data_IF_755228863692
#
_entry.id   IF_755228863692
#
_cell.length_a   1.000
_cell.length_b   1.000
_cell.length_c   1.000
_cell.angle_alpha   90.00
_cell.angle_beta   90.00
_cell.angle_gamma   90.00
#
_symmetry.space_group_name_H-M   'P 1'
#
loop_
_entity.id
_entity.type
_entity.pdbx_description
1 polymer ?
#
# COMPACT_ATOMS: atom_id res chain seq x y z
N UNK A 1 19.06 15.02 -63.94
CA UNK A 1 18.51 16.07 -63.14
C UNK A 1 17.40 14.74 -62.81
N UNK A 2 16.62 14.90 -63.69
CA UNK A 2 14.99 14.58 -63.71
C UNK A 2 14.92 13.45 -63.18
N UNK A 3 15.50 12.63 -63.19
CA UNK A 3 15.83 10.84 -62.43
C UNK A 3 15.83 11.06 -60.94
N UNK A 4 17.07 12.12 -60.27
CA UNK A 4 17.58 12.34 -58.98
C UNK A 4 16.25 12.85 -58.23
N UNK A 5 15.57 13.63 -59.05
CA UNK A 5 14.42 14.48 -58.28
C UNK A 5 13.56 13.91 -58.45
N UNK A 6 13.08 12.30 -59.37
CA UNK A 6 11.84 11.62 -59.19
C UNK A 6 12.23 10.69 -57.75
N UNK A 7 12.94 10.31 -57.65
CA UNK A 7 13.68 9.29 -56.55
C UNK A 7 13.53 10.07 -55.29
N UNK A 8 14.29 11.55 -55.09
CA UNK A 8 13.61 11.76 -53.98
C UNK A 8 12.51 11.83 -53.47
N UNK A 9 11.62 12.12 -54.77
CA UNK A 9 10.24 12.63 -54.08
C UNK A 9 9.37 11.25 -54.03
N UNK A 10 9.56 10.12 -54.80
CA UNK A 10 9.18 8.65 -54.05
C UNK A 10 9.57 8.36 -52.66
N UNK A 11 10.92 8.62 -52.31
CA UNK A 11 11.49 8.24 -50.88
C UNK A 11 10.88 9.03 -49.82
N UNK A 12 10.40 10.60 -50.10
CA UNK A 12 9.91 11.46 -49.43
C UNK A 12 8.31 10.81 -49.59
N UNK A 13 7.74 10.51 -50.22
CA UNK A 13 6.24 9.84 -49.65
C UNK A 13 6.24 8.46 -49.62
N UNK A 14 7.23 7.94 -49.06
CA UNK A 14 7.33 6.00 -48.79
C UNK A 14 7.53 7.14 -47.07
N UNK A 15 8.64 8.16 -46.63
CA UNK A 15 8.85 8.40 -45.51
C UNK A 15 7.25 9.07 -44.82
N UNK A 16 6.55 9.64 -45.87
CA UNK A 16 5.40 10.18 -45.09
C UNK A 16 4.70 9.29 -44.95
N UNK A 17 3.89 8.19 -45.74
CA UNK A 17 3.55 7.02 -45.61
C UNK A 17 3.54 6.12 -44.41
N UNK A 18 5.00 6.11 -43.97
CA UNK A 18 5.34 5.30 -43.12
C UNK A 18 5.11 6.23 -41.32
N UNK A 19 5.18 7.45 -42.35
CA UNK A 19 4.76 8.65 -40.73
C UNK A 19 3.47 8.34 -40.05
N UNK A 20 2.70 8.69 -41.39
CA UNK A 20 1.36 8.12 -41.29
C UNK A 20 0.85 7.23 -40.82
N UNK A 21 1.54 5.71 -41.07
CA UNK A 21 1.34 4.91 -41.01
C UNK A 21 1.32 4.62 -39.23
N UNK A 22 2.89 4.92 -38.99
CA UNK A 22 3.30 4.83 -37.30
C UNK A 22 2.36 5.88 -36.70
N UNK A 23 1.76 7.19 -37.35
CA UNK A 23 1.10 7.62 -36.40
C UNK A 23 -0.24 7.59 -36.09
N UNK A 24 -1.43 6.82 -37.16
CA UNK A 24 -2.66 5.81 -37.48
C UNK A 24 -2.43 5.00 -36.43
N UNK A 25 -1.24 4.14 -36.57
CA UNK A 25 -0.67 2.62 -35.48
C UNK A 25 -0.85 3.14 -34.16
N UNK A 26 0.01 4.15 -33.96
CA UNK A 26 0.52 4.74 -32.53
C UNK A 26 -0.86 5.35 -32.08
N UNK A 27 -1.66 5.70 -32.64
CA UNK A 27 -3.10 6.20 -32.10
C UNK A 27 -3.86 5.29 -31.70
N UNK A 28 -3.83 4.32 -32.34
CA UNK A 28 -4.61 2.85 -32.08
C UNK A 28 -4.28 2.13 -31.26
N UNK A 29 -3.00 2.25 -30.83
CA UNK A 29 -2.16 1.45 -29.53
C UNK A 29 -2.54 2.55 -28.77
N UNK A 30 -2.79 3.13 -28.14
CA UNK A 30 -2.44 4.67 -27.52
C UNK A 30 -3.71 4.39 -26.12
N UNK A 31 -4.66 3.40 -26.43
CA UNK A 31 -5.83 3.07 -25.16
C UNK A 31 -6.17 1.68 -25.46
N UNK A 32 -6.83 1.12 -24.30
CA UNK A 32 -6.81 -0.44 -24.17
C UNK A 32 -8.39 -0.01 -23.67
N UNK A 33 -8.89 0.77 -23.46
CA UNK A 33 -11.05 0.61 -23.65
C UNK A 33 -11.08 2.62 -23.64
N UNK A 34 -12.18 2.71 -24.23
CA UNK A 34 -12.95 3.98 -23.80
C UNK A 34 -14.02 2.79 -22.85
N UNK A 35 -14.41 4.25 -21.81
CA UNK A 35 -15.62 4.31 -21.07
C UNK A 35 -16.15 5.61 -21.11
N UNK A 36 -17.28 5.62 -20.85
CA UNK A 36 -18.26 6.96 -21.22
C UNK A 36 -17.67 7.96 -22.52
N UNK A 37 -17.96 7.34 -23.66
CA UNK A 37 -16.84 8.33 -24.49
C UNK A 37 -15.33 8.83 -24.30
N UNK A 38 -14.73 7.96 -23.38
CA UNK A 38 -13.66 8.84 -22.80
C UNK A 38 -12.77 7.62 -22.58
N UNK A 39 -11.06 7.48 -23.42
CA UNK A 39 -9.96 6.47 -23.29
C UNK A 39 -9.36 6.46 -22.35
N UNK A 40 -9.53 5.12 -22.06
CA UNK A 40 -8.56 4.36 -20.97
C UNK A 40 -7.43 4.26 -21.53
N UNK A 41 -6.35 5.33 -21.51
CA UNK A 41 -4.58 5.65 -22.21
C UNK A 41 -4.00 4.37 -21.62
N UNK A 42 -3.39 3.07 -22.86
CA UNK A 42 -2.19 2.86 -22.30
C UNK A 42 -1.34 3.13 -20.96
N UNK A 43 -1.49 4.48 -20.87
CA UNK A 43 0.09 4.66 -19.58
C UNK A 43 -0.88 4.49 -17.96
N UNK A 44 -2.09 4.73 -18.42
CA UNK A 44 -3.59 5.08 -17.28
C UNK A 44 -3.32 3.33 -16.57
N UNK A 45 -3.51 2.60 -18.04
CA UNK A 45 -3.68 0.83 -17.74
C UNK A 45 -2.57 0.15 -16.94
N UNK A 46 -1.12 0.17 -17.95
CA UNK A 46 0.00 0.15 -17.02
C UNK A 46 0.34 0.90 -15.94
N UNK A 47 -0.08 1.55 -15.12
CA UNK A 47 0.11 2.20 -14.17
C UNK A 47 -1.04 1.72 -12.97
N UNK A 48 -2.11 0.71 -13.02
CA UNK A 48 -3.14 -0.11 -12.52
C UNK A 48 -2.06 -1.27 -12.51
N UNK A 49 -1.83 -2.11 -13.90
CA UNK A 49 -1.38 -3.02 -14.18
C UNK A 49 0.05 -3.34 -12.98
N UNK A 50 0.84 -2.16 -13.17
CA UNK A 50 1.91 -2.19 -12.04
C UNK A 50 1.26 -2.45 -10.90
N UNK A 51 0.19 -1.93 -10.23
CA UNK A 51 -0.05 -1.95 -8.83
C UNK A 51 -0.26 -3.30 -8.40
N UNK A 52 -1.42 -3.50 -9.49
CA UNK A 52 -1.82 -5.35 -9.10
C UNK A 52 -0.90 -6.03 -9.08
N UNK A 53 0.29 -6.38 -10.35
CA UNK A 53 1.05 -6.58 -10.08
C UNK A 53 2.18 -7.10 -8.97
N UNK A 54 2.32 -5.41 -8.01
CA UNK A 54 3.09 -5.96 -7.10
C UNK A 54 2.07 -5.99 -5.45
N UNK A 55 0.65 -6.37 -5.82
CA UNK A 55 -0.06 -6.81 -5.17
C UNK A 55 0.12 -8.42 -4.93
N UNK A 56 0.12 -8.89 -6.40
CA UNK A 56 0.38 -10.45 -6.54
C UNK A 56 2.05 -10.86 -6.22
N UNK A 57 2.90 -10.39 -6.47
CA UNK A 57 3.97 -10.22 -5.63
C UNK A 57 4.79 -10.12 -4.54
N UNK A 58 3.62 -9.65 -3.95
CA UNK A 58 4.15 -9.45 -2.21
C UNK A 58 4.64 -10.60 -1.38
N UNK A 59 5.48 -10.03 -0.68
CA UNK A 59 6.25 -10.88 0.05
C UNK A 59 6.73 -12.64 -1.04
N UNK A 60 7.09 -12.32 -2.59
CA UNK A 60 7.20 -13.86 -2.49
C UNK A 60 8.88 -13.67 -3.31
N UNK A 61 9.49 -14.84 -3.29
CA UNK A 61 11.06 -14.69 -3.94
C UNK A 61 10.71 -15.10 -5.43
N UNK A 62 11.88 -14.32 -6.17
CA UNK A 62 11.69 -14.58 -7.66
C UNK A 62 11.41 -15.58 -8.17
N UNK A 63 11.42 -16.83 -7.57
CA UNK A 63 12.04 -17.97 -7.64
C UNK A 63 9.77 -18.64 -8.11
N UNK A 64 9.31 -18.15 -6.62
CA UNK A 64 7.84 -17.74 -7.02
C UNK A 64 6.87 -16.84 -7.12
N UNK A 65 7.53 -15.73 -7.72
CA UNK A 65 7.05 -14.78 -8.58
C UNK A 65 7.16 -15.50 -10.09
N UNK A 66 8.12 -15.92 -10.51
CA UNK A 66 7.98 -16.82 -12.05
C UNK A 66 7.35 -18.21 -11.94
N UNK A 67 6.72 -18.44 -10.62
CA UNK A 67 5.78 -19.77 -10.47
C UNK A 67 3.97 -19.09 -10.60
N UNK A 68 4.13 -18.13 -9.88
CA UNK A 68 3.38 -17.42 -10.08
C UNK A 68 2.39 -17.33 -11.18
N UNK A 69 3.76 -16.57 -12.57
CA UNK A 69 3.04 -15.82 -13.76
C UNK A 69 2.80 -17.02 -14.55
N UNK A 70 2.92 -18.02 -14.61
CA UNK A 70 2.93 -19.57 -15.16
C UNK A 70 1.89 -20.41 -14.41
N UNK A 71 0.70 -20.08 -13.51
CA UNK A 71 -0.31 -20.28 -12.63
C UNK A 71 -1.22 -19.71 -12.99
N UNK A 72 -2.11 -20.93 -12.09
CA UNK A 72 -3.85 -20.31 -12.46
C UNK A 72 -4.31 -19.96 -11.09
N UNK A 73 -5.05 -18.71 -11.32
CA UNK A 73 -6.17 -18.61 -10.24
C UNK A 73 -7.41 -19.00 -10.19
N UNK A 74 -8.38 -20.30 -9.81
CA UNK A 74 -9.84 -20.60 -10.04
C UNK A 74 -10.04 -20.79 -11.77
N UNK A 75 -8.94 -21.48 -11.90
CA UNK A 75 -9.14 -21.90 -13.26
C UNK A 75 -8.59 -20.94 -14.66
N UNK A 76 -8.41 -19.98 -13.99
CA UNK A 76 -7.52 -18.61 -15.26
C UNK A 76 -6.34 -18.42 -14.61
N UNK A 77 -5.98 -18.23 -16.11
CA UNK A 77 -4.52 -18.07 -15.98
C UNK A 77 -4.05 -16.46 -15.51
N UNK A 78 -2.75 -16.37 -13.96
CA UNK A 78 -2.94 -15.50 -13.41
C UNK A 78 -2.61 -14.37 -13.91
N UNK A 79 -1.74 -14.46 -15.22
CA UNK A 79 -1.40 -12.87 -16.02
C UNK A 79 -2.66 -12.83 -16.84
N UNK A 80 -3.95 -13.38 -16.46
CA UNK A 80 -5.27 -12.66 -17.21
C UNK A 80 -6.14 -12.16 -16.09
N UNK A 81 -5.98 -12.93 -15.39
CA UNK A 81 -6.23 -12.13 -13.97
C UNK A 81 -6.08 -10.69 -13.68
N UNK A 82 -4.73 -10.53 -13.37
CA UNK A 82 -3.95 -8.81 -12.85
C UNK A 82 -4.43 -7.98 -14.37
N UNK A 83 -4.10 -8.69 -15.10
CA UNK A 83 -5.10 -7.48 -16.15
C UNK A 83 -6.33 -7.48 -16.86
N UNK A 84 -6.94 -7.80 -15.83
CA UNK A 84 -8.48 -7.92 -15.75
C UNK A 84 -8.68 -7.14 -14.18
N UNK A 85 -8.10 -7.11 -13.30
CA UNK A 85 -8.13 -6.15 -12.28
C UNK A 85 -7.59 -4.66 -12.39
N UNK A 86 -6.91 -4.77 -13.41
CA UNK A 86 -5.89 -3.59 -13.69
C UNK A 86 -6.91 -2.95 -14.93
N UNK A 87 -7.99 -3.39 -15.66
CA UNK A 87 -9.17 -2.85 -16.01
C UNK A 87 -10.43 -2.74 -14.74
N UNK A 88 -10.24 -3.04 -14.49
CA UNK A 88 -11.87 -2.98 -13.08
C UNK A 88 -11.23 -1.29 -12.45
N UNK A 89 -9.75 -1.87 -12.05
CA UNK A 89 -9.14 -0.62 -11.21
C UNK A 89 -9.23 0.87 -11.85
N UNK A 90 -8.95 0.82 -13.56
CA UNK A 90 -8.87 1.92 -14.30
C UNK A 90 -10.32 2.20 -14.99
N UNK A 91 -11.16 1.45 -14.42
CA UNK A 91 -12.37 1.62 -14.81
C UNK A 91 -13.11 2.59 -13.32
N UNK A 92 -12.67 2.10 -12.45
CA UNK A 92 -13.53 2.62 -10.81
C UNK A 92 -12.81 4.28 -10.77
N UNK A 93 -11.22 4.01 -11.64
CA UNK A 93 -10.54 5.78 -11.17
C UNK A 93 -11.19 6.65 -12.37
N UNK A 94 -11.86 5.87 -13.01
CA UNK A 94 -12.66 7.15 -14.46
C UNK A 94 -13.47 7.34 -13.84
N UNK A 95 -14.39 6.54 -13.36
CA UNK A 95 -15.87 6.91 -12.83
C UNK A 95 -15.43 7.85 -11.90
N UNK A 96 -14.67 8.00 -10.60
CA UNK A 96 -14.32 9.03 -9.70
C UNK A 96 -14.15 10.19 -10.61
N UNK A 97 -13.43 9.94 -11.63
CA UNK A 97 -12.77 11.30 -11.86
C UNK A 97 -13.89 12.34 -12.97
N UNK A 98 -15.06 11.31 -13.29
CA UNK A 98 -16.19 11.98 -14.30
C UNK A 98 -16.83 12.25 -13.27
N UNK A 99 -17.50 11.39 -12.24
CA UNK A 99 -18.33 12.37 -11.04
C UNK A 99 -17.43 13.44 -10.11
N UNK A 100 -15.91 13.88 -10.34
CA UNK A 100 -15.50 14.75 -9.94
C UNK A 100 -15.81 16.20 -10.72
N UNK A 101 -15.66 15.57 -12.15
CA UNK A 101 -15.78 16.34 -13.39
C UNK A 101 -16.77 17.09 -13.26
N UNK A 102 -18.00 16.09 -13.02
CA UNK A 102 -19.45 16.77 -12.96
C UNK A 102 -19.74 17.29 -11.64
N UNK A 103 -19.30 17.24 -10.92
CA UNK A 103 -19.66 18.48 -9.31
C UNK A 103 -18.81 19.64 -10.05
N UNK A 104 -18.12 20.10 -10.52
CA UNK A 104 -16.97 21.23 -11.07
C UNK A 104 -15.77 21.36 -10.17
N UNK A 105 -15.30 19.90 -9.34
CA UNK A 105 -14.27 19.80 -8.48
C UNK A 105 -13.08 20.50 -9.33
N UNK A 106 -11.60 20.51 -8.67
CA UNK A 106 -10.59 21.29 -8.71
C UNK A 106 -9.64 21.13 -7.41
N UNK A 107 -8.00 20.90 -8.90
CA UNK A 107 -7.27 20.32 -7.77
C UNK A 107 -6.68 22.04 -7.44
N UNK A 108 -6.36 22.40 -6.15
CA UNK A 108 -5.82 24.22 -6.27
C UNK A 108 -4.29 23.84 -6.24
N UNK A 109 -3.80 24.89 -5.62
CA UNK A 109 -2.16 24.87 -5.91
C UNK A 109 -1.28 24.09 -4.75
N UNK A 110 -1.97 24.30 -3.61
CA UNK A 110 -1.53 23.23 -2.73
C UNK A 110 -1.53 22.03 -3.22
N UNK A 111 -2.46 20.96 -3.87
CA UNK A 111 -2.67 19.96 -4.30
C UNK A 111 -1.47 19.49 -5.37
N UNK A 112 -1.52 20.75 -6.45
CA UNK A 112 -0.26 20.42 -7.20
C UNK A 112 1.19 20.27 -6.72
N UNK A 113 1.22 21.03 -5.50
CA UNK A 113 2.60 21.33 -4.97
C UNK A 113 2.68 19.91 -4.03
N UNK A 114 1.78 19.67 -3.87
CA UNK A 114 2.01 18.02 -2.73
C UNK A 114 2.34 16.69 -3.95
N UNK A 115 1.78 16.97 -5.09
CA UNK A 115 1.86 16.08 -6.18
C UNK A 115 3.29 15.81 -6.57
N UNK A 116 3.71 17.50 -6.81
CA UNK A 116 5.04 17.39 -7.12
C UNK A 116 6.35 17.26 -6.59
N UNK A 117 6.33 17.35 -4.66
CA UNK A 117 6.77 16.93 -4.08
C UNK A 117 7.03 15.51 -4.03
N UNK A 118 5.48 14.87 -4.23
CA UNK A 118 5.72 13.50 -4.06
C UNK A 118 5.78 12.38 -5.70
N UNK A 119 6.51 13.37 -6.82
CA UNK A 119 6.65 12.78 -7.37
C UNK A 119 8.46 12.68 -7.36
N UNK A 120 8.85 13.94 -6.81
CA UNK A 120 10.53 14.44 -6.80
C UNK A 120 10.88 13.81 -5.37
N UNK A 121 10.52 13.43 -4.46
CA UNK A 121 10.92 12.39 -3.22
C UNK A 121 10.90 10.51 -3.79
N UNK A 122 9.59 10.57 -4.60
CA UNK A 122 10.19 8.76 -5.55
C UNK A 122 11.75 9.20 -6.29
N UNK A 123 11.53 10.00 -7.33
CA UNK A 123 12.62 10.37 -7.88
C UNK A 123 13.79 10.36 -7.34
N UNK A 124 14.20 11.06 -6.12
CA UNK A 124 14.93 11.13 -5.54
C UNK A 124 15.53 9.45 -5.28
N UNK A 125 14.33 8.64 -4.39
CA UNK A 125 14.58 7.59 -3.95
C UNK A 125 15.06 6.50 -4.98
N UNK A 126 15.08 6.82 -6.26
CA UNK A 126 15.18 5.85 -7.45
C UNK A 126 16.84 6.37 -8.06
N UNK A 127 17.29 7.46 -8.27
CA UNK A 127 18.57 8.13 -8.28
C UNK A 127 19.40 7.84 -7.19
N UNK A 128 18.77 7.52 -5.73
CA UNK A 128 19.41 7.98 -4.69
C UNK A 128 20.62 8.58 -5.06
N UNK A 129 21.70 8.72 -3.76
CA UNK A 129 22.34 9.64 -2.87
C UNK A 129 23.01 10.66 -4.36
N UNK A 130 23.46 10.16 -4.70
CA UNK A 130 24.34 10.72 -5.96
C UNK A 130 23.91 10.69 -7.62
N UNK A 131 22.61 10.09 -7.51
CA UNK A 131 22.05 9.84 -9.22
C UNK A 131 21.30 10.96 -9.41
N UNK A 132 21.44 11.68 -10.39
CA UNK A 132 20.86 12.65 -11.79
C UNK A 132 19.13 12.56 -11.88
N UNK A 133 18.56 13.08 -11.73
CA UNK A 133 17.26 13.14 -11.99
C UNK A 133 16.78 12.28 -13.68
N UNK A 134 17.67 12.76 -14.72
CA UNK A 134 17.74 12.23 -15.98
C UNK A 134 18.13 10.26 -15.73
N UNK A 135 19.03 10.20 -14.99
CA UNK A 135 19.00 9.17 -14.35
C UNK A 135 17.70 8.29 -14.08
N UNK A 136 17.17 8.61 -12.80
CA UNK A 136 16.32 8.87 -12.42
C UNK A 136 14.67 8.56 -13.61
N UNK A 137 14.37 9.62 -14.02
CA UNK A 137 13.87 9.19 -15.38
C UNK A 137 13.71 8.17 -15.95
N UNK A 138 14.89 8.26 -16.14
CA UNK A 138 15.22 6.62 -17.32
C UNK A 138 14.95 5.45 -16.13
N UNK A 139 15.03 5.34 -15.49
CA UNK A 139 14.63 3.98 -14.35
C UNK A 139 13.14 3.89 -13.97
N UNK A 140 12.96 5.28 -14.05
CA UNK A 140 11.20 5.13 -13.38
C UNK A 140 10.51 4.86 -14.90
N UNK A 141 11.04 5.08 -16.13
CA UNK A 141 10.37 4.74 -17.63
C UNK A 141 10.71 3.24 -17.55
N UNK A 142 11.96 2.37 -17.04
CA UNK A 142 12.15 0.96 -17.46
C UNK A 142 11.71 0.33 -16.33
N UNK A 143 11.20 0.61 -15.77
CA UNK A 143 10.37 0.22 -14.17
C UNK A 143 8.78 -0.16 -14.29
N UNK A 144 8.16 1.16 -14.63
CA UNK A 144 6.75 1.51 -14.89
C UNK A 144 5.87 1.42 -16.07
N UNK A 145 7.31 1.48 -16.75
CA UNK A 145 6.66 1.71 -18.52
C UNK A 145 5.91 2.55 -18.65
N UNK A 146 5.90 3.67 -18.53
CA UNK A 146 5.69 4.71 -18.80
C UNK A 146 6.62 6.22 -18.38
N UNK A 147 6.17 6.90 -18.78
CA UNK A 147 7.01 8.57 -18.67
C UNK A 147 6.94 9.47 -17.25
N UNK A 148 7.51 10.21 -16.23
CA UNK A 148 6.95 10.50 -15.42
C UNK A 148 5.99 11.76 -15.76
N UNK A 149 6.39 12.17 -16.81
CA UNK A 149 5.04 13.30 -17.42
C UNK A 149 3.46 12.50 -17.58
N UNK A 150 3.78 11.54 -17.63
CA UNK A 150 2.06 10.51 -18.14
C UNK A 150 1.88 9.98 -16.50
N UNK A 151 3.08 9.54 -15.44
CA UNK A 151 2.77 10.02 -14.15
C UNK A 151 1.61 11.01 -13.38
N UNK A 152 2.99 11.99 -13.50
CA UNK A 152 1.92 13.17 -13.37
C UNK A 152 0.44 13.16 -13.70
N UNK A 153 0.36 13.42 -15.23
CA UNK A 153 -1.01 13.30 -15.64
C UNK A 153 -1.99 12.63 -14.81
N UNK A 154 -1.56 11.12 -14.56
CA UNK A 154 -2.61 10.50 -14.25
C UNK A 154 -2.45 10.59 -12.46
N UNK A 155 -1.41 10.75 -11.90
CA UNK A 155 -1.69 11.67 -10.31
C UNK A 155 -2.40 12.65 -10.04
N UNK A 156 -2.21 13.69 -10.96
CA UNK A 156 -3.01 14.59 -11.20
C UNK A 156 -4.93 14.49 -10.92
N UNK A 157 -5.32 13.56 -12.28
CA UNK A 157 -6.67 12.54 -12.20
C UNK A 157 -7.13 12.32 -10.92
N UNK A 158 -6.18 11.35 -10.56
CA UNK A 158 -6.15 10.23 -9.58
C UNK A 158 -6.57 11.23 -8.30
N UNK A 159 -5.67 12.36 -8.02
CA UNK A 159 -5.69 13.07 -7.04
C UNK A 159 -7.52 13.85 -7.24
N UNK A 160 -7.81 14.28 -8.17
CA UNK A 160 -9.55 15.25 -8.19
C UNK A 160 -10.04 13.71 -8.16
N UNK A 161 -9.87 12.34 -8.65
CA UNK A 161 -11.01 11.67 -8.15
C UNK A 161 -11.24 11.48 -6.84
N UNK A 162 -9.77 11.42 -5.69
CA UNK A 162 -9.90 10.81 -4.51
C UNK A 162 -10.35 11.94 -4.37
N UNK A 163 -10.22 13.05 -4.36
CA UNK A 163 -11.01 14.44 -3.40
C UNK A 163 -12.23 14.35 -3.83
N UNK A 164 -12.94 13.89 -5.05
CA UNK A 164 -14.35 13.59 -5.15
C UNK A 164 -14.71 12.25 -4.09
N UNK A 165 -14.14 11.03 -3.97
CA UNK A 165 -14.30 10.14 -2.68
C UNK A 165 -14.06 10.60 -1.53
N UNK A 166 -13.12 11.69 -0.79
CA UNK A 166 -13.31 11.76 0.24
C UNK A 166 -14.56 12.97 0.35
N UNK A 167 -15.00 13.52 0.00
CA UNK A 167 -16.15 14.52 0.07
C UNK A 167 -17.66 13.95 -0.11
N UNK A 168 -17.52 13.03 -0.74
CA UNK A 168 -18.61 11.66 -0.76
C UNK A 168 -18.43 10.85 0.75
N UNK A 169 -17.28 10.54 1.07
CA UNK A 169 -17.24 9.82 2.63
C UNK A 169 -17.58 10.93 3.44
N UNK A 170 -17.52 11.97 3.62
CA UNK A 170 -17.46 12.93 5.02
C UNK A 170 -19.17 13.58 4.66
N UNK A 171 -19.74 13.74 3.51
CA UNK A 171 -20.69 15.07 3.21
C UNK A 171 -21.86 14.08 3.11
N UNK A 172 -21.92 13.01 2.38
CA UNK A 172 -23.14 12.53 1.45
C UNK A 172 -23.23 10.96 2.42
N UNK A 173 -22.69 10.18 2.63
CA UNK A 173 -22.21 8.73 3.01
C UNK A 173 -22.76 8.70 4.32
N UNK A 174 -24.05 8.53 4.38
CA UNK A 174 -24.64 8.35 6.15
C UNK A 174 -24.34 7.35 6.95
N UNK A 175 -23.41 7.64 7.97
CA UNK A 175 -22.95 6.44 8.84
C UNK A 175 -24.14 6.20 10.31
N UNK A 176 -24.17 5.37 10.58
CA UNK A 176 -25.00 5.22 11.71
C UNK A 176 -24.18 5.27 13.04
N UNK A 177 -24.66 5.05 13.81
CA UNK A 177 -23.56 4.80 15.52
C UNK A 177 -24.21 3.22 15.92
N UNK A 178 -25.13 2.48 15.39
CA UNK A 178 -24.81 1.38 15.39
C UNK A 178 -24.11 0.49 14.46
N UNK A 179 -23.67 1.03 13.29
CA UNK A 179 -22.96 0.48 12.19
C UNK A 179 -21.15 1.04 12.86
N UNK A 180 -21.00 2.07 13.64
CA UNK A 180 -19.80 2.37 14.17
C UNK A 180 -19.35 1.20 14.97
N UNK A 181 -20.46 0.92 16.00
CA UNK A 181 -20.24 0.13 16.81
C UNK A 181 -20.34 -1.38 16.53
N UNK A 182 -21.03 -1.95 15.62
CA UNK A 182 -20.96 -3.37 15.10
C UNK A 182 -19.55 -3.35 14.43
N UNK A 183 -19.02 -2.68 13.56
CA UNK A 183 -17.84 -2.65 12.91
C UNK A 183 -16.41 -2.61 13.96
N UNK A 184 -16.59 -1.46 14.77
CA UNK A 184 -15.44 -1.88 15.90
C UNK A 184 -15.26 -3.02 16.94
N UNK A 185 -16.41 -3.80 16.95
CA UNK A 185 -16.51 -4.58 18.02
C UNK A 185 -15.94 -5.98 17.25
N UNK A 186 -15.96 -6.21 15.63
CA UNK A 186 -15.71 -7.31 14.98
C UNK A 186 -14.25 -7.15 14.35
N UNK A 187 -13.65 -5.80 14.53
CA UNK A 187 -12.65 -5.31 13.75
C UNK A 187 -11.33 -4.98 15.21
N UNK A 188 -11.53 -5.01 16.39
CA UNK A 188 -11.26 -4.14 17.00
C UNK A 188 -9.78 -4.19 17.97
N UNK A 189 -9.31 -5.36 17.26
CA UNK A 189 -7.87 -5.44 17.46
C UNK A 189 -7.33 -4.34 16.27
N UNK A 190 -7.94 -3.86 15.05
CA UNK A 190 -7.37 -3.17 14.04
C UNK A 190 -7.68 -1.71 14.41
N UNK A 191 -7.72 -1.26 15.46
CA UNK A 191 -8.27 -0.13 16.05
C UNK A 191 -7.72 0.31 17.45
N UNK A 192 -7.82 -0.88 18.45
CA UNK A 192 -7.26 0.25 19.92
C UNK A 192 -5.67 -0.21 19.36
N UNK A 193 -5.55 0.89 20.75
CA UNK A 193 -4.26 0.93 20.53
C UNK A 193 -3.69 0.54 22.79
N UNK A 194 -2.94 0.20 22.48
CA UNK A 194 -2.21 -0.38 24.27
C UNK A 194 -0.88 0.70 24.05
N UNK A 195 -1.53 1.08 25.28
CA UNK A 195 0.63 1.81 25.89
C UNK A 195 1.22 0.76 26.75
N UNK A 196 1.94 0.56 26.83
CA UNK A 196 2.60 -0.55 27.63
C UNK A 196 3.73 0.07 28.25
N UNK A 197 4.56 -0.55 29.36
CA UNK A 197 5.72 -1.43 29.79
C UNK A 197 6.00 -2.66 29.54
N UNK A 198 6.97 -2.33 28.95
CA UNK A 198 7.85 -3.90 28.01
C UNK A 198 9.29 -3.37 28.92
N UNK A 199 9.34 -5.40 29.26
CA UNK A 199 10.93 -5.33 30.00
C UNK A 199 10.99 -6.48 29.19
N UNK A 200 11.94 -6.56 28.33
CA UNK A 200 12.67 -7.29 27.34
C UNK A 200 13.92 -7.75 27.58
N UNK A 201 14.18 -9.99 27.98
CA UNK A 201 15.05 -10.43 28.20
C UNK A 201 15.70 -10.94 26.99
N UNK A 202 16.48 -10.73 26.59
CA UNK A 202 17.38 -10.72 25.12
C UNK A 202 17.23 -12.29 24.66
N UNK A 203 16.84 -13.13 24.00
CA UNK A 203 18.01 -14.32 23.49
C UNK A 203 19.07 -14.17 22.46
N UNK A 204 19.52 -12.77 22.20
CA UNK A 204 20.35 -12.22 21.00
C UNK A 204 21.03 -11.18 21.49
N UNK A 205 22.23 -11.64 20.95
CA UNK A 205 23.43 -10.56 21.43
C UNK A 205 23.05 -9.35 20.25
N UNK A 206 22.14 -8.14 20.90
CA UNK A 206 22.00 -7.21 19.96
C UNK A 206 23.18 -6.25 19.80
N UNK A 207 23.89 -6.29 20.36
CA UNK A 207 25.55 -5.35 20.70
C UNK A 207 26.23 -6.09 19.76
N UNK A 208 26.46 -7.40 19.24
CA UNK A 208 27.55 -8.15 18.58
C UNK A 208 26.59 -8.54 17.18
N UNK A 209 25.51 -8.37 16.81
CA UNK A 209 24.90 -8.39 15.28
C UNK A 209 24.03 -9.35 14.72
N UNK A 210 23.15 -9.27 16.40
CA UNK A 210 22.01 -10.25 16.94
C UNK A 210 22.38 -11.68 16.57
N UNK A 211 23.77 -12.19 17.31
CA UNK A 211 23.83 -13.37 17.06
C UNK A 211 22.98 -14.51 18.44
N UNK A 212 22.54 -15.23 17.90
CA UNK A 212 21.60 -15.88 19.01
C UNK A 212 22.66 -16.48 20.31
N UNK A 213 22.15 -16.24 21.40
CA UNK A 213 23.06 -16.94 22.83
C UNK A 213 22.71 -18.34 22.49
N UNK A 214 23.73 -18.81 23.53
CA UNK A 214 23.81 -20.35 23.76
C UNK A 214 22.36 -20.65 24.68
N UNK A 215 21.90 -22.00 24.30
CA UNK A 215 20.90 -22.66 25.00
C UNK A 215 20.93 -22.56 26.36
N UNK A 216 22.00 -22.33 27.34
CA UNK A 216 22.09 -21.77 28.61
C UNK A 216 21.95 -21.20 28.70
N UNK A 217 22.31 -19.84 27.99
CA UNK A 217 22.01 -18.26 28.44
C UNK A 217 20.56 -17.82 28.13
N UNK A 218 19.68 -18.91 27.23
CA UNK A 218 18.57 -18.24 26.65
C UNK A 218 17.98 -18.96 28.06
N UNK A 219 17.96 -20.22 28.38
CA UNK A 219 17.31 -20.87 29.91
C UNK A 219 17.61 -19.77 31.25
N UNK A 220 18.63 -19.38 31.25
CA UNK A 220 19.15 -18.29 32.22
C UNK A 220 17.97 -17.40 32.20
N UNK A 221 17.83 -16.43 30.87
CA UNK A 221 16.81 -15.31 29.94
C UNK A 221 15.56 -15.70 30.41
N UNK A 222 14.89 -17.12 30.30
CA UNK A 222 13.87 -17.59 30.60
C UNK A 222 13.20 -17.43 31.88
N UNK A 223 13.99 -18.34 33.34
CA UNK A 223 13.92 -18.30 33.96
C UNK A 223 14.00 -16.84 34.89
N UNK A 224 14.97 -16.00 34.45
CA UNK A 224 14.86 -14.67 34.83
C UNK A 224 13.31 -13.74 34.78
N UNK A 225 13.04 -14.05 33.19
CA UNK A 225 11.93 -13.45 32.66
C UNK A 225 10.58 -14.07 33.39
N UNK A 226 10.35 -15.48 33.94
CA UNK A 226 9.49 -16.32 35.02
C UNK A 226 9.64 -15.87 36.33
N UNK A 227 10.58 -15.36 36.70
CA UNK A 227 10.79 -14.83 38.44
C UNK A 227 10.29 -13.24 38.54
N UNK A 228 10.92 -12.55 37.12
CA UNK A 228 10.39 -11.15 37.19
C UNK A 228 8.37 -11.15 37.01
N UNK A 229 7.95 -11.75 36.10
CA UNK A 229 6.52 -12.00 35.90
C UNK A 229 6.38 -12.41 37.01
N UNK A 230 6.34 -13.38 38.07
CA UNK A 230 5.70 -13.72 39.24
C UNK A 230 5.75 -12.56 40.21
N UNK A 231 6.94 -12.14 40.50
CA UNK A 231 7.15 -10.60 41.36
C UNK A 231 5.63 -9.63 41.03
N UNK A 232 5.50 -9.10 39.69
CA UNK A 232 4.80 -8.32 39.10
C UNK A 232 3.45 -8.54 39.66
N UNK A 233 3.25 -10.25 39.57
CA UNK A 233 1.59 -10.43 39.31
C UNK A 233 1.43 -10.28 41.12
N UNK A 234 2.05 -10.61 41.88
CA UNK A 234 2.38 -10.39 43.25
C UNK A 234 2.27 -9.66 43.72
N UNK A 235 2.14 -8.47 42.56
CA UNK A 235 1.67 -7.33 43.28
C UNK A 235 2.96 -5.94 43.39
N UNK A 236 4.32 -6.56 43.12
CA UNK A 236 5.26 -5.63 43.04
C UNK A 236 5.31 -4.50 42.01
N UNK A 237 5.80 -3.52 41.83
CA UNK A 237 6.06 -2.40 40.86
C UNK A 237 6.35 -3.16 39.83
N UNK A 238 6.28 -2.79 38.67
CA UNK A 238 6.65 -2.95 37.69
C UNK A 238 8.58 -2.76 37.63
N UNK A 239 8.84 -1.01 37.77
CA UNK A 239 9.78 -0.79 37.80
C UNK A 239 10.47 -0.90 38.71
N UNK A 240 10.21 -1.41 39.88
CA UNK A 240 11.13 -1.83 41.14
C UNK A 240 11.55 -3.46 40.39
N UNK A 241 10.98 -4.23 39.63
CA UNK A 241 11.06 -5.21 39.75
C UNK A 241 12.50 -5.07 37.92
N UNK A 242 12.06 -4.54 37.47
CA UNK A 242 13.10 -4.24 36.21
C UNK A 242 14.56 -3.64 36.81
N UNK A 243 14.11 -2.58 37.52
CA UNK A 243 15.51 -2.04 38.26
C UNK A 243 16.35 -3.66 39.34
N UNK A 244 15.85 -4.60 39.58
CA UNK A 244 16.74 -5.34 40.27
C UNK A 244 17.67 -5.90 38.74
N UNK A 245 17.13 -5.62 37.14
CA UNK A 245 18.18 -6.25 35.93
C UNK A 245 18.75 -4.57 35.55
N UNK A 246 18.82 -3.50 35.97
CA UNK A 246 19.65 -2.28 35.43
C UNK A 246 20.73 -2.62 35.20
N UNK A 247 21.43 -3.56 36.15
CA UNK A 247 22.89 -3.84 35.33
C UNK A 247 23.15 -4.88 34.21
N UNK A 248 21.92 -5.15 34.01
CA UNK A 248 22.30 -6.45 33.15
C UNK A 248 22.15 -6.00 31.83
N UNK A 249 23.69 -6.02 30.86
CA UNK A 249 23.01 -5.54 29.32
C UNK A 249 22.40 -6.68 28.45
N UNK A 250 21.91 -7.85 28.99
CA UNK A 250 21.06 -8.37 28.15
C UNK A 250 19.20 -8.02 28.67
N UNK A 251 19.21 -7.18 29.17
CA UNK A 251 17.72 -6.90 29.61
C UNK A 251 17.67 -5.79 29.46
N UNK A 252 16.32 -5.26 28.60
CA UNK A 252 15.73 -3.75 28.19
C UNK A 252 14.67 -2.98 29.17
N UNK A 253 14.43 -2.24 29.61
CA UNK A 253 13.35 -1.68 29.82
C UNK A 253 12.91 -0.44 28.56
N UNK A 254 11.61 -0.55 28.00
CA UNK A 254 11.02 0.24 27.49
C UNK A 254 9.93 0.57 28.31
N UNK A 255 9.19 2.37 28.59
CA UNK A 255 8.67 2.44 29.15
C UNK A 255 7.58 3.36 28.15
N UNK A 256 6.09 3.20 28.33
CA UNK A 256 5.11 3.98 27.88
C UNK A 256 5.25 3.88 26.05
N UNK A 257 5.46 2.42 25.74
CA UNK A 257 5.79 1.99 25.01
C UNK A 257 4.06 2.26 23.92
N UNK A 258 3.96 2.63 22.65
CA UNK A 258 2.59 2.54 21.62
C UNK A 258 2.67 1.53 21.10
N UNK A 259 1.56 0.08 21.51
CA UNK A 259 1.73 -0.79 20.81
C UNK A 259 0.65 -0.93 19.36
N UNK A 260 0.13 -1.19 18.72
CA UNK A 260 -1.38 -1.08 17.54
C UNK A 260 -0.45 -1.71 16.36
N UNK A 261 -1.56 -2.27 15.43
CA UNK A 261 -1.72 -2.47 14.89
C UNK A 261 -0.66 -2.40 13.47
N UNK A 262 0.56 -2.83 12.34
CA UNK A 262 1.14 -2.18 11.75
C UNK A 262 2.66 -1.68 12.76
N UNK A 263 2.77 -1.12 14.04
CA UNK A 263 4.01 -0.92 14.42
C UNK A 263 4.87 -1.52 14.39
N UNK A 264 5.51 -1.21 14.50
CA UNK A 264 7.49 -1.97 14.36
C UNK A 264 7.65 -2.62 15.80
N UNK A 265 6.93 -3.44 16.08
CA UNK A 265 6.78 -4.68 17.44
C UNK A 265 6.49 -5.63 16.62
N UNK A 266 6.84 -7.03 17.26
CA UNK A 266 6.68 -8.19 17.43
C UNK A 266 5.17 -8.22 17.06
N UNK A 267 4.48 -9.23 16.42
CA UNK A 267 2.89 -9.57 16.26
C UNK A 267 2.17 -10.22 17.13
N UNK A 268 3.42 -10.87 17.90
CA UNK A 268 2.57 -11.80 19.36
C UNK A 268 2.50 -10.83 20.59
N UNK A 269 3.40 -9.62 20.60
CA UNK A 269 2.59 -8.50 21.79
C UNK A 269 2.13 -7.56 21.16
N UNK A 270 2.04 -7.41 19.79
CA UNK A 270 0.51 -7.00 19.70
C UNK A 270 -0.69 -7.77 19.58
N UNK A 271 -0.88 -8.53 19.13
CA UNK A 271 -2.18 -9.34 19.35
C UNK A 271 -2.27 -10.01 20.84
N UNK A 272 -1.66 -9.72 21.71
CA UNK A 272 -1.92 -9.97 22.91
C UNK A 272 -2.22 -8.68 23.48
N UNK A 273 -1.41 -7.76 23.53
CA UNK A 273 -1.63 -6.32 24.56
C UNK A 273 -2.91 -5.85 24.05
N UNK A 274 -3.51 -5.59 22.59
CA UNK A 274 -5.11 -5.63 22.26
C UNK A 274 -5.69 -6.31 22.70
N UNK A 275 -6.01 -7.53 23.25
CA UNK A 275 -6.83 -8.44 23.79
C UNK A 275 -6.86 -8.38 25.31
N UNK A 276 -5.50 -8.19 25.69
CA UNK A 276 -5.73 -7.54 27.37
C UNK A 276 -6.63 -6.55 27.74
N UNK A 277 -6.87 -6.12 29.47
CA UNK A 277 -6.67 -5.26 29.99
C UNK A 277 -6.10 -4.07 30.82
N UNK A 278 -6.65 -2.96 30.96
CA UNK A 278 -5.54 -2.48 32.12
C UNK A 278 -5.33 -2.85 33.43
N UNK A 279 -3.73 -3.31 33.03
CA UNK A 279 -2.87 -3.68 34.51
C UNK A 279 -2.79 -5.30 33.99
N UNK A 280 -3.20 -5.79 32.96
CA UNK A 280 -2.69 -7.23 32.90
C UNK A 280 -1.14 -7.27 32.63
N UNK A 281 -0.84 -8.07 33.16
CA UNK A 281 0.81 -8.38 32.75
C UNK A 281 0.84 -9.63 32.37
N UNK A 282 1.45 -9.74 30.73
CA UNK A 282 1.96 -10.94 30.07
C UNK A 282 3.27 -10.94 29.80
N UNK A 283 3.39 -12.42 29.64
CA UNK A 283 4.80 -12.74 29.17
C UNK A 283 4.69 -13.57 27.78
N UNK A 284 5.35 -12.82 26.74
CA UNK A 284 5.28 -13.10 25.29
C UNK A 284 6.88 -13.34 24.74
N UNK A 285 6.73 -14.55 24.38
CA UNK A 285 7.77 -15.41 24.06
C UNK A 285 8.09 -14.79 22.38
N UNK A 286 9.15 -13.64 22.13
CA UNK A 286 9.12 -13.33 20.18
C UNK A 286 10.57 -14.02 20.11
N UNK A 287 11.02 -13.97 18.92
CA UNK A 287 12.17 -14.29 18.26
C UNK A 287 13.82 -13.52 19.03
N UNK A 288 13.12 -12.28 19.54
CA UNK A 288 14.38 -11.35 19.82
C UNK A 288 14.43 -11.89 21.41
N UNK A 289 13.58 -12.26 22.26
CA UNK A 289 13.45 -12.72 23.53
C UNK A 289 12.54 -12.53 24.42
N UNK A 290 12.39 -12.86 25.41
CA UNK A 290 10.77 -13.02 26.74
C UNK A 290 10.56 -11.41 27.08
N UNK A 291 9.59 -11.73 26.49
CA UNK A 291 8.99 -9.47 26.87
C UNK A 291 7.67 -10.19 27.76
N UNK A 292 7.99 -9.40 29.06
CA UNK A 292 7.24 -8.94 30.06
C UNK A 292 6.51 -7.71 29.35
N UNK A 293 5.05 -7.59 29.33
CA UNK A 293 4.50 -6.83 29.23
C UNK A 293 3.38 -6.18 30.21
N UNK A 294 2.96 -4.86 30.81
CA UNK A 294 2.11 -4.62 31.63
C UNK A 294 1.59 -3.48 30.57
N UNK A 295 -0.24 -3.75 30.24
CA UNK A 295 -0.66 -2.67 29.48
C UNK A 295 -1.41 -1.58 30.43
N UNK A 296 -0.81 -0.64 30.36
CA UNK A 296 -0.88 0.96 31.23
C UNK A 296 -2.16 1.24 30.28
N UNK A 297 -3.04 1.16 29.48
CA UNK A 297 -3.92 2.20 28.88
C UNK A 297 -4.55 1.23 27.66
N UNK A 298 -5.00 1.61 27.24
CA UNK A 298 -6.21 0.88 26.09
C UNK A 298 -7.18 2.23 25.62
N UNK A 299 -7.00 2.48 24.34
CA UNK A 299 -8.19 3.44 23.61
C UNK A 299 -9.13 2.76 23.41
N UNK A 300 -10.17 3.29 23.51
CA UNK A 300 -11.91 3.13 23.63
C UNK A 300 -12.25 2.84 22.53
N UNK A 301 -13.84 2.61 22.25
CA UNK A 301 -14.44 3.16 20.95
C UNK A 301 -14.66 4.82 20.44
N UNK A 302 -15.17 5.51 21.61
CA UNK A 302 -15.12 7.04 21.90
C UNK A 302 -13.34 7.73 21.30
N UNK A 303 -12.02 6.93 22.09
CA UNK A 303 -10.81 7.46 21.21
C UNK A 303 -10.82 6.99 20.21
N UNK A 304 -11.01 5.95 19.48
CA UNK A 304 -11.03 5.53 18.01
C UNK A 304 -12.12 5.98 17.11
N UNK A 305 -12.99 6.61 17.27
CA UNK A 305 -14.58 6.86 16.84
C UNK A 305 -14.53 7.58 15.37
N UNK A 306 -13.64 8.29 15.22
CA UNK A 306 -13.34 8.87 13.52
C UNK A 306 -12.42 7.93 13.09
N UNK A 307 -11.67 6.95 13.30
CA UNK A 307 -11.09 6.17 12.14
C UNK A 307 -11.68 5.12 12.23
N UNK A 308 -12.86 4.87 13.18
CA UNK A 308 -13.72 3.53 12.20
C UNK A 308 -15.07 4.11 11.88
N UNK A 309 -15.53 5.70 11.88
CA UNK A 309 -16.17 6.34 11.06
C UNK A 309 -15.69 6.30 9.32
N UNK A 310 -14.28 6.26 9.63
CA UNK A 310 -13.58 6.58 8.40
C UNK A 310 -13.24 5.29 7.19
N UNK A 311 -13.41 4.33 7.87
CA UNK A 311 -13.08 3.07 7.67
C UNK A 311 -15.02 2.26 7.14
N UNK A 312 -15.02 2.53 7.80
CA UNK A 312 -16.97 2.35 7.35
C UNK A 312 -17.97 3.43 6.14
N UNK A 313 -16.78 4.49 6.23
CA UNK A 313 -17.45 5.52 5.21
C UNK A 313 -16.71 4.76 3.70
N UNK A 314 -15.62 4.66 3.90
CA UNK A 314 -14.87 4.06 3.06
C UNK A 314 -15.24 2.77 2.37
N UNK A 315 -15.43 1.78 3.18
CA UNK A 315 -16.26 0.58 2.70
C UNK A 315 -17.73 1.11 1.93
N UNK A 316 -17.98 1.92 2.45
CA UNK A 316 -19.74 2.25 2.03
C UNK A 316 -19.36 3.11 0.46
N UNK A 317 -18.72 3.64 0.49
CA UNK A 317 -18.14 4.28 -0.74
C UNK A 317 -17.25 3.23 -1.66
N UNK A 318 -16.98 2.18 -1.32
CA UNK A 318 -16.62 0.95 -2.45
C UNK A 318 -17.41 0.33 -2.74
N UNK A 319 -18.72 -0.03 -2.13
CA UNK A 319 -19.89 -0.87 -2.23
C UNK A 319 -20.44 0.63 -3.51
N UNK A 320 -20.72 1.67 -3.24
CA UNK A 320 -21.42 2.82 -4.06
C UNK A 320 -20.84 2.76 -5.53
N UNK A 321 -19.06 2.82 -5.53
CA UNK A 321 -18.89 2.42 -6.44
C UNK A 321 -19.04 1.53 -7.51
N UNK A 322 -19.04 0.32 -7.14
CA UNK A 322 -19.53 -1.10 -7.76
C UNK A 322 -20.72 -0.90 -8.26
N UNK A 323 -21.25 -0.31 -7.26
CA UNK A 323 -23.25 -0.19 -8.23
C UNK A 323 -23.20 0.96 -8.85
N UNK A 324 -22.24 2.26 -9.40
CA UNK A 324 -22.31 2.51 -10.30
C UNK A 324 -21.20 2.36 -11.88
N UNK A 325 -20.26 1.87 -11.45
CA UNK A 325 -19.62 0.63 -11.94
C UNK A 325 -20.60 -0.18 -12.88
N UNK A 326 -21.99 -0.88 -12.53
CA UNK A 326 -23.50 -1.17 -13.30
C UNK A 326 -23.97 -0.66 -14.14
N UNK A 327 -23.96 0.41 -14.40
CA UNK A 327 -24.63 1.57 -15.36
C UNK A 327 -23.76 0.82 -16.33
N UNK A 328 -24.88 0.83 -17.07
CA UNK A 328 -24.07 1.15 -18.84
C UNK A 328 -23.75 1.70 -19.46
N UNK A 329 -23.43 3.34 -18.79
CA UNK A 329 -22.24 4.26 -19.46
C UNK A 329 -21.05 4.04 -18.98
N UNK A 330 -20.92 2.98 -17.98
CA UNK A 330 -19.19 2.82 -17.81
C UNK A 330 -19.23 1.56 -18.45
N UNK A 331 -19.54 0.98 -19.08
CA UNK A 331 -19.67 -0.39 -20.10
C UNK A 331 -18.12 0.05 -20.75
N UNK A 332 -17.34 -1.10 -20.70
CA UNK A 332 -15.99 -0.73 -21.58
C UNK A 332 -15.91 -1.31 -22.81
N UNK A 333 -15.73 -0.66 -23.49
CA UNK A 333 -15.43 -0.72 -25.26
C UNK A 333 -14.07 -1.24 -25.16
N UNK A 334 -13.29 -2.67 -25.20
CA UNK A 334 -12.38 -2.99 -24.93
C UNK A 334 -11.72 -2.90 -26.56
N UNK A 335 -10.08 -2.20 -26.41
CA UNK A 335 -8.69 -2.50 -27.93
C UNK A 335 -8.53 -3.66 -27.44
N UNK A 336 -8.68 -4.83 -28.24
CA UNK A 336 -8.27 -6.07 -28.00
C UNK A 336 -6.95 -5.89 -28.76
N UNK A 337 -6.63 -5.30 -29.83
CA UNK A 337 -5.38 -5.36 -30.13
C UNK A 337 -4.22 -3.94 -29.38
N UNK A 338 -4.44 -3.32 -28.67
CA UNK A 338 -3.93 -2.83 -28.02
C UNK A 338 -3.50 -3.58 -26.22
N UNK A 339 -4.51 -4.19 -25.80
CA UNK A 339 -4.41 -5.04 -24.71
C UNK A 339 -3.23 -6.46 -25.28
N UNK A 340 -4.08 -7.18 -26.02
CA UNK A 340 -2.95 -8.17 -26.71
C UNK A 340 -1.74 -7.91 -26.48
N UNK A 341 -0.73 -6.83 -26.95
CA UNK A 341 0.51 -6.09 -26.89
C UNK A 341 1.15 -5.86 -25.82
N UNK A 342 -0.02 -5.91 -24.65
CA UNK A 342 0.54 -5.90 -23.14
C UNK A 342 0.68 -7.05 -22.83
N UNK A 343 2.32 -7.06 -22.35
CA UNK A 343 3.11 -8.53 -21.60
C UNK A 343 3.13 -7.84 -20.10
N UNK A 344 2.90 -9.27 -19.63
CA UNK A 344 2.75 -8.82 -17.79
C UNK A 344 4.11 -9.35 -17.40
N UNK A 345 5.69 -9.89 -18.34
CA UNK A 345 6.52 -10.45 -18.31
C UNK A 345 7.12 -9.72 -19.43
#
# INVERSE_FOLDING_TARGET
MKKKRAVISIASLLILALLVGYFVYANATSYVAIINGEKITKAEYLFYLYSEKRVMEDNKSQEEIDALWNSKIDGVDAAEVVKQNALENAKKYKIQLFKAQEQGLFLNDNDYSSIENSIDTLLGQISGFEGTRKQAEKSFKEWFGISVNQYKDIIEKWNLGFKFALKEQQENIKVTEEELKEHYKENSQNFIKATADILLFYKRDVQSGYVMFSDEEIEEAEKKAEGAIEKIKDGERFISVAAEFADDTKVQLEENVEIKMGAYIEQEIIDWAVRSNVGDVGLIDTELGFNIVEVKNLTSFEDERDKVRNVVAAEKYEKLLDEWAKDPVYNLELNEKALNRIKVR
#
